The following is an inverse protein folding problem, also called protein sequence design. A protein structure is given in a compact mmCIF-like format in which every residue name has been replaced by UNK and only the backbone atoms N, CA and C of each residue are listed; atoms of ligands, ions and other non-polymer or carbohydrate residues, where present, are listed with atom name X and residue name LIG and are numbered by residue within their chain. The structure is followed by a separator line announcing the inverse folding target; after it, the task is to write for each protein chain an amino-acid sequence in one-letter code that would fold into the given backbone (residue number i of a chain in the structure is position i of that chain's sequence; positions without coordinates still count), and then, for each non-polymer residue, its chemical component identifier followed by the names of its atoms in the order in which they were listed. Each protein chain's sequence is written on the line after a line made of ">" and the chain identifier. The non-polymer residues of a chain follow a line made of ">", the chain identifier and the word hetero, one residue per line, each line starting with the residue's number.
data_IF_683084850650
#
_entry.id   IF_683084850650
#
_cell.length_a   1.000
_cell.length_b   1.000
_cell.length_c   1.000
_cell.angle_alpha   90.00
_cell.angle_beta   90.00
_cell.angle_gamma   90.00
#
_symmetry.space_group_name_H-M   'P 1'
#
loop_
_entity.id
_entity.type
_entity.pdbx_description
1 polymer ?
#
# COMPACT_ATOMS: atom_id res chain seq x y z
N UNK A 1 33.73 8.07 -64.52
CA UNK A 1 33.21 9.58 -63.91
C UNK A 1 31.52 9.72 -64.45
N UNK A 2 31.07 9.68 -63.35
CA UNK A 2 30.11 10.61 -63.19
C UNK A 2 28.91 11.38 -64.45
N UNK A 3 27.41 10.96 -63.72
CA UNK A 3 26.00 11.80 -63.79
C UNK A 3 24.96 11.42 -63.15
N UNK A 4 24.68 11.47 -62.37
CA UNK A 4 23.94 12.59 -62.22
C UNK A 4 22.53 12.32 -62.00
N UNK A 5 21.32 11.38 -61.22
CA UNK A 5 20.64 12.56 -61.05
C UNK A 5 19.77 13.30 -61.50
N UNK A 6 18.32 12.58 -61.43
CA UNK A 6 17.00 13.37 -61.30
C UNK A 6 16.27 12.27 -61.65
N UNK A 7 15.39 12.15 -59.99
CA UNK A 7 14.28 12.16 -59.42
C UNK A 7 13.01 12.81 -60.52
N UNK A 8 12.31 11.71 -60.68
CA UNK A 8 11.02 11.74 -60.09
C UNK A 8 10.26 10.96 -59.70
N UNK A 9 9.54 10.64 -58.66
CA UNK A 9 8.34 9.97 -58.07
C UNK A 9 7.14 10.23 -58.71
N UNK A 10 6.55 9.66 -59.01
CA UNK A 10 5.10 9.75 -58.72
C UNK A 10 4.56 8.27 -59.38
N UNK A 11 3.13 7.89 -59.03
CA UNK A 11 2.45 6.38 -59.13
C UNK A 11 2.70 5.34 -58.76
N UNK A 12 2.15 5.19 -57.91
CA UNK A 12 2.09 3.87 -57.01
C UNK A 12 1.53 2.55 -58.00
N UNK A 13 1.25 1.44 -57.12
CA UNK A 13 0.73 0.66 -56.44
C UNK A 13 0.60 0.08 -55.88
N UNK A 14 -0.48 -0.97 -54.92
CA UNK A 14 -0.66 -2.43 -54.71
C UNK A 14 0.43 -3.24 -53.50
N UNK A 15 -0.45 -3.34 -52.36
CA UNK A 15 0.01 -4.78 -51.84
C UNK A 15 -1.18 -5.47 -52.43
N UNK A 16 -0.68 -6.57 -53.04
CA UNK A 16 -1.29 -7.64 -53.05
C UNK A 16 -1.41 -8.49 -51.91
N UNK A 17 -2.42 -9.13 -51.55
CA UNK A 17 -2.20 -10.79 -50.93
C UNK A 17 -3.98 -10.89 -50.33
N UNK A 18 -4.32 -12.05 -50.85
CA UNK A 18 -5.01 -12.81 -50.19
C UNK A 18 -5.44 -13.82 -50.94
N UNK A 19 -5.14 -14.66 -51.63
CA UNK A 19 -5.65 -15.65 -52.18
C UNK A 19 -6.00 -16.74 -51.19
N UNK A 20 -7.70 -17.05 -50.92
CA UNK A 20 -8.04 -18.05 -50.49
C UNK A 20 -7.40 -19.54 -50.11
N UNK A 21 -7.91 -20.40 -49.12
CA UNK A 21 -7.24 -21.80 -48.39
C UNK A 21 -7.63 -22.87 -49.12
N UNK A 22 -6.95 -24.32 -49.05
CA UNK A 22 -7.41 -25.47 -49.19
C UNK A 22 -7.37 -26.15 -47.81
N UNK A 23 -8.81 -26.79 -47.30
CA UNK A 23 -8.70 -27.66 -46.18
C UNK A 23 -8.19 -28.72 -46.95
N UNK A 24 -7.10 -29.57 -46.14
CA UNK A 24 -7.38 -30.90 -45.93
C UNK A 24 -6.98 -31.70 -44.54
N UNK A 25 -8.11 -32.32 -44.10
CA UNK A 25 -7.67 -32.97 -42.81
C UNK A 25 -6.90 -34.21 -42.76
N UNK A 26 -5.77 -34.38 -41.97
CA UNK A 26 -5.14 -35.91 -41.86
C UNK A 26 -4.71 -35.46 -40.03
N UNK A 27 -5.18 -36.70 -39.65
CA UNK A 27 -5.26 -36.75 -37.95
C UNK A 27 -3.54 -36.16 -37.04
N UNK A 28 -3.85 -35.74 -36.16
CA UNK A 28 -3.08 -36.21 -34.72
C UNK A 28 -3.11 -34.95 -33.75
N UNK A 29 -3.49 -35.07 -32.69
CA UNK A 29 -2.82 -34.68 -31.42
C UNK A 29 -2.71 -33.19 -31.58
N UNK A 30 -3.13 -32.15 -30.89
CA UNK A 30 -3.10 -31.45 -30.61
C UNK A 30 -4.50 -30.19 -30.32
N UNK A 31 -4.96 -30.02 -29.55
CA UNK A 31 -5.55 -28.80 -28.81
C UNK A 31 -5.32 -28.83 -27.55
N UNK A 32 -4.44 -29.58 -26.70
CA UNK A 32 -4.03 -28.90 -25.47
C UNK A 32 -3.00 -27.59 -26.08
N UNK A 33 -3.72 -26.48 -26.50
CA UNK A 33 -3.52 -25.04 -26.08
C UNK A 33 -2.75 -25.16 -24.83
N UNK A 34 -1.35 -24.92 -24.24
CA UNK A 34 -1.33 -24.43 -23.33
C UNK A 34 -2.06 -23.04 -22.94
N UNK A 35 -2.68 -23.02 -21.59
CA UNK A 35 -3.71 -22.08 -21.30
C UNK A 35 -2.38 -20.93 -20.81
N UNK A 36 -2.65 -19.84 -21.43
CA UNK A 36 -1.91 -18.59 -21.97
C UNK A 36 -1.32 -18.75 -20.23
N UNK A 37 0.14 -18.89 -19.59
CA UNK A 37 0.64 -18.79 -18.42
C UNK A 37 -0.05 -17.38 -17.40
N UNK A 38 -0.75 -17.84 -16.55
CA UNK A 38 -0.75 -16.61 -15.88
C UNK A 38 0.13 -16.29 -15.02
N UNK A 39 1.79 -16.16 -15.78
CA UNK A 39 2.89 -16.01 -15.13
C UNK A 39 3.16 -14.53 -15.90
N UNK A 40 2.40 -13.76 -16.57
CA UNK A 40 2.99 -12.81 -17.28
C UNK A 40 2.43 -11.27 -17.42
N UNK A 41 1.16 -10.75 -16.66
CA UNK A 41 0.65 -10.02 -16.46
C UNK A 41 1.40 -9.23 -15.95
N UNK A 42 2.37 -8.73 -16.13
CA UNK A 42 3.23 -7.57 -14.93
C UNK A 42 2.58 -6.64 -15.63
N UNK A 43 2.88 -5.07 -14.90
CA UNK A 43 2.06 -3.94 -14.87
C UNK A 43 3.83 -3.21 -14.72
N UNK A 44 4.15 -2.66 -16.48
CA UNK A 44 5.37 -1.98 -16.85
C UNK A 44 4.77 -0.23 -16.63
N UNK A 45 5.24 -0.23 -15.60
CA UNK A 45 4.65 1.26 -14.95
C UNK A 45 6.36 1.85 -14.24
N UNK A 46 6.53 3.11 -14.20
CA UNK A 46 7.70 3.90 -13.90
C UNK A 46 7.68 3.31 -12.33
N UNK A 47 8.75 2.49 -11.69
CA UNK A 47 9.35 2.59 -10.48
C UNK A 47 8.27 3.34 -9.15
N UNK A 48 8.93 4.45 -9.11
CA UNK A 48 8.54 5.13 -7.96
C UNK A 48 7.15 5.65 -8.46
N UNK A 49 6.18 5.73 -9.21
CA UNK A 49 4.86 5.74 -9.31
C UNK A 49 3.98 4.37 -8.44
N UNK A 50 4.92 3.12 -9.05
CA UNK A 50 4.51 1.83 -8.55
C UNK A 50 4.12 2.08 -7.16
N UNK A 51 5.74 2.56 -6.52
CA UNK A 51 5.78 2.90 -5.46
C UNK A 51 4.73 3.62 -4.15
N UNK A 52 4.85 4.76 -4.88
CA UNK A 52 3.53 5.46 -4.23
C UNK A 52 2.12 5.47 -4.24
N UNK A 53 1.88 4.82 -5.62
CA UNK A 53 0.53 4.25 -5.74
C UNK A 53 0.31 3.09 -4.12
N UNK A 54 0.87 2.50 -4.15
CA UNK A 54 0.93 1.05 -3.72
C UNK A 54 1.24 1.71 -1.81
N UNK A 55 2.00 2.99 -1.59
CA UNK A 55 2.48 3.72 -0.28
C UNK A 55 0.77 4.43 0.19
N UNK A 56 0.61 5.17 -0.69
CA UNK A 56 -0.62 5.96 -0.41
C UNK A 56 -1.78 4.67 -0.23
N UNK A 57 -2.40 3.76 -1.26
CA UNK A 57 -3.02 2.78 -1.26
C UNK A 57 -2.82 1.95 0.37
N UNK A 58 -1.82 1.67 0.81
CA UNK A 58 -1.54 0.93 1.59
C UNK A 58 -2.17 1.79 3.06
N UNK A 59 -1.68 3.23 3.08
CA UNK A 59 -1.96 4.28 3.95
C UNK A 59 -3.44 4.52 3.80
N UNK A 60 -4.29 4.45 3.01
CA UNK A 60 -5.78 4.60 3.10
C UNK A 60 -6.54 3.26 3.58
N UNK A 61 -6.37 2.07 2.61
CA UNK A 61 -6.80 1.02 3.44
C UNK A 61 -6.63 0.89 5.41
N UNK A 62 -5.64 0.98 5.48
CA UNK A 62 -4.71 1.03 6.85
C UNK A 62 -5.84 1.69 8.00
N UNK A 63 -6.17 3.64 7.41
CA UNK A 63 -6.67 4.11 8.22
C UNK A 63 -8.15 3.74 8.02
N UNK A 64 -8.39 3.39 6.87
CA UNK A 64 -10.29 2.78 6.34
C UNK A 64 -10.32 1.91 7.58
N UNK A 65 -9.84 0.92 7.24
CA UNK A 65 -10.24 -0.53 8.40
C UNK A 65 -10.46 0.24 9.78
N UNK A 66 -9.05 1.40 9.91
CA UNK A 66 -9.46 1.85 11.76
C UNK A 66 -10.75 2.98 11.99
N UNK A 67 -10.98 3.30 10.82
CA UNK A 67 -12.01 4.51 10.71
C UNK A 67 -13.61 3.41 10.59
N UNK A 68 -13.61 2.22 10.28
CA UNK A 68 -14.55 1.32 9.95
C UNK A 68 -14.96 0.76 11.52
N UNK A 69 -13.65 0.34 12.05
CA UNK A 69 -14.05 -0.20 13.43
C UNK A 69 -14.10 0.76 14.73
N UNK A 70 -13.60 2.09 14.60
CA UNK A 70 -13.64 3.03 15.45
C UNK A 70 -15.50 3.15 15.22
N UNK A 71 -15.84 3.55 13.91
CA UNK A 71 -17.02 3.80 13.54
C UNK A 71 -18.32 2.61 14.07
N UNK A 72 -17.98 1.73 14.15
CA UNK A 72 -18.19 0.00 14.40
C UNK A 72 -18.48 0.51 15.97
N UNK A 73 -17.73 0.60 16.85
CA UNK A 73 -17.62 0.58 18.03
C UNK A 73 -18.53 1.81 18.93
N UNK A 74 -18.65 2.98 18.20
CA UNK A 74 -19.24 3.93 17.86
C UNK A 74 -20.94 3.63 18.36
N UNK A 75 -21.27 3.05 16.89
CA UNK A 75 -22.81 2.66 16.85
C UNK A 75 -23.18 1.34 18.16
N UNK A 76 -21.88 1.01 17.96
CA UNK A 76 -22.64 -0.36 19.03
C UNK A 76 -22.64 0.37 20.80
N UNK A 77 -22.79 1.40 20.97
CA UNK A 77 -22.52 2.20 21.98
C UNK A 77 -20.67 2.14 23.07
N UNK A 78 -20.10 1.82 22.27
CA UNK A 78 -19.08 1.38 22.75
C UNK A 78 -17.83 2.42 23.50
N UNK A 79 -18.02 3.62 22.73
CA UNK A 79 -17.84 4.57 23.15
C UNK A 79 -18.89 5.49 23.92
N UNK A 80 -18.52 5.68 24.74
CA UNK A 80 -19.87 6.69 25.95
C UNK A 80 -20.23 7.96 25.06
N UNK A 81 -21.44 8.20 23.97
CA UNK A 81 -21.83 8.87 23.01
C UNK A 81 -22.21 10.24 24.16
N UNK A 82 -21.10 11.16 24.99
CA UNK A 82 -21.19 11.81 25.16
C UNK A 82 -21.30 13.07 24.34
N UNK A 83 -21.68 14.45 24.17
CA UNK A 83 -21.61 15.06 23.06
C UNK A 83 -20.46 15.66 23.03
N UNK A 84 -19.47 15.47 23.88
CA UNK A 84 -18.23 16.20 24.21
C UNK A 84 -16.86 15.41 23.85
N UNK A 85 -16.92 14.38 22.93
CA UNK A 85 -15.92 13.31 22.99
C UNK A 85 -15.24 13.49 21.42
N UNK A 86 -14.02 13.13 21.33
CA UNK A 86 -13.06 13.42 20.19
C UNK A 86 -14.13 12.55 18.67
N UNK A 87 -14.18 13.03 18.24
CA UNK A 87 -14.96 12.83 16.61
C UNK A 87 -13.97 11.66 16.30
N UNK A 88 -14.51 10.26 15.73
CA UNK A 88 -14.32 9.04 15.30
C UNK A 88 -12.87 9.19 14.59
N UNK A 89 -12.64 10.15 13.78
CA UNK A 89 -11.93 10.39 12.62
C UNK A 89 -10.68 11.15 13.42
N UNK A 90 -10.66 11.76 14.44
CA UNK A 90 -9.40 12.15 15.45
C UNK A 90 -8.98 10.63 16.73
N UNK A 91 -10.21 9.67 16.89
CA UNK A 91 -9.92 8.49 17.30
C UNK A 91 -9.24 7.79 16.78
N UNK A 92 -9.92 7.07 14.96
CA UNK A 92 -9.04 6.40 14.08
C UNK A 92 -7.64 7.16 13.59
N UNK A 93 -7.24 8.26 13.58
CA UNK A 93 -6.13 8.44 13.23
C UNK A 93 -5.02 8.23 14.20
N UNK A 94 -5.63 8.75 15.74
CA UNK A 94 -4.50 8.20 16.93
C UNK A 94 -4.51 6.46 17.20
N UNK A 95 -5.77 6.01 16.78
CA UNK A 95 -5.13 4.55 16.79
C UNK A 95 -4.17 4.16 15.68
N UNK A 96 -4.23 5.00 14.42
CA UNK A 96 -3.77 4.40 13.36
C UNK A 96 -1.73 4.37 13.56
N UNK A 97 -1.72 5.34 14.28
CA UNK A 97 -0.68 6.06 14.60
C UNK A 97 -0.17 5.16 15.69
N UNK A 98 -1.25 4.41 16.32
CA UNK A 98 -0.44 3.93 17.59
C UNK A 98 0.48 2.42 17.20
N UNK A 99 -0.64 2.09 16.72
CA UNK A 99 -0.64 0.93 15.91
C UNK A 99 0.87 0.62 15.08
N UNK A 100 1.48 1.90 14.97
CA UNK A 100 2.82 1.64 14.27
C UNK A 100 3.66 1.89 15.12
N UNK A 101 3.63 1.95 16.23
CA UNK A 101 4.68 2.21 17.88
C UNK A 101 4.69 3.92 17.79
N UNK A 102 4.19 4.70 17.29
CA UNK A 102 3.77 6.12 17.42
C UNK A 102 3.60 6.13 19.09
N UNK A 103 4.36 7.28 19.81
CA UNK A 103 3.74 7.19 21.31
C UNK A 103 2.34 8.00 21.47
N UNK A 104 1.49 8.26 21.96
CA UNK A 104 0.57 9.27 22.11
C UNK A 104 0.88 10.02 23.24
N UNK A 105 0.43 11.15 23.25
CA UNK A 105 0.84 11.99 24.69
C UNK A 105 -0.20 12.84 24.73
N UNK A 106 -0.29 13.62 26.19
CA UNK A 106 -1.64 14.21 26.92
C UNK A 106 -0.36 15.40 27.17
N UNK A 107 -0.58 16.69 27.04
CA UNK A 107 0.39 17.57 27.09
C UNK A 107 1.42 18.00 27.27
N UNK A 108 2.00 16.90 26.66
CA UNK A 108 3.34 16.76 26.16
C UNK A 108 3.81 15.06 26.74
N UNK A 109 3.20 14.74 27.83
CA UNK A 109 3.79 13.28 28.86
C UNK A 109 3.15 12.30 27.63
N UNK A 110 3.64 11.37 27.59
CA UNK A 110 3.38 9.55 27.58
C UNK A 110 2.27 9.86 27.72
N UNK A 111 1.26 9.18 27.35
CA UNK A 111 0.01 8.41 28.45
C UNK A 111 0.49 6.93 28.16
N UNK A 112 1.28 6.55 28.96
CA UNK A 112 1.25 4.79 28.82
C UNK A 112 -0.02 3.92 29.14
N UNK A 113 -0.28 3.27 27.97
CA UNK A 113 -1.29 2.22 27.87
C UNK A 113 -3.04 2.89 27.38
N UNK A 114 -3.27 3.07 26.33
CA UNK A 114 -4.61 2.03 26.05
C UNK A 114 -5.35 2.21 27.42
N UNK A 115 -6.23 3.50 27.81
CA UNK A 115 -6.74 3.45 28.99
C UNK A 115 -7.65 4.93 29.42
N UNK A 116 -7.27 5.92 28.55
CA UNK A 116 -8.16 7.17 29.12
C UNK A 116 -9.37 7.47 27.67
N UNK A 117 -10.07 6.48 27.32
CA UNK A 117 -11.13 5.92 26.57
C UNK A 117 -11.47 4.68 27.36
N UNK A 118 -12.33 4.64 27.83
CA UNK A 118 -13.26 3.45 28.38
C UNK A 118 -13.50 1.81 27.82
N UNK A 119 -12.28 2.17 26.67
CA UNK A 119 -12.15 1.41 25.27
C UNK A 119 -10.64 0.94 25.06
N UNK A 120 -10.40 -0.38 25.82
CA UNK A 120 -9.77 -0.90 24.85
C UNK A 120 -9.47 -1.09 23.14
N UNK A 121 -8.85 0.37 22.81
CA UNK A 121 -9.03 0.62 21.55
C UNK A 121 -8.39 -0.07 20.56
N UNK A 122 -8.17 -1.39 21.11
CA UNK A 122 -7.02 -2.48 20.16
C UNK A 122 -7.40 -3.76 20.52
N UNK A 123 -8.12 -4.36 20.09
CA UNK A 123 -8.13 -6.00 20.10
C UNK A 123 -6.93 -6.19 19.43
N UNK A 124 -6.06 -7.23 19.68
CA UNK A 124 -5.02 -7.85 19.56
C UNK A 124 -4.82 -8.18 17.95
N UNK A 125 -5.90 -8.24 17.23
CA UNK A 125 -5.99 -8.58 16.28
C UNK A 125 -6.39 -7.13 15.23
N UNK A 126 -6.83 -6.06 15.47
CA UNK A 126 -6.67 -4.84 15.06
C UNK A 126 -5.30 -4.36 15.17
N UNK A 127 -4.63 -4.90 15.95
CA UNK A 127 -2.67 -4.55 15.65
C UNK A 127 -2.40 -4.95 14.60
N UNK A 128 -3.12 -6.07 14.24
CA UNK A 128 -2.72 -6.87 12.61
C UNK A 128 -2.68 -6.01 11.20
N UNK A 129 -3.72 -5.42 11.72
CA UNK A 129 -4.27 -4.38 10.55
C UNK A 129 -2.98 -4.11 9.64
N UNK A 130 -2.08 -2.95 10.14
CA UNK A 130 -0.49 -2.41 9.50
C UNK A 130 -0.07 -3.50 9.13
N UNK A 131 0.14 -4.97 9.64
CA UNK A 131 0.88 -5.68 9.44
C UNK A 131 0.46 -6.23 7.86
N UNK A 132 -1.04 -6.72 8.00
CA UNK A 132 -1.67 -7.56 7.06
C UNK A 132 -1.21 -6.47 5.66
N UNK A 133 -2.11 -5.54 5.61
CA UNK A 133 -2.14 -4.34 4.68
C UNK A 133 -0.70 -4.24 4.20
N UNK A 134 0.63 -4.12 4.79
CA UNK A 134 1.71 -3.49 4.65
C UNK A 134 2.58 -4.87 3.81
N UNK A 135 2.39 -5.95 4.00
CA UNK A 135 2.41 -7.33 3.50
C UNK A 135 1.93 -7.69 1.92
N UNK A 136 0.48 -7.59 2.34
CA UNK A 136 -0.32 -7.61 1.10
C UNK A 136 0.19 -6.32 -0.01
N UNK A 137 0.60 -5.23 0.34
CA UNK A 137 1.35 -4.38 -0.65
C UNK A 137 2.24 -5.01 -0.88
N UNK A 138 3.46 -4.99 -0.38
CA UNK A 138 4.52 -5.42 -0.41
C UNK A 138 4.84 -6.51 -1.36
N UNK A 139 3.87 -7.59 -1.48
CA UNK A 139 3.54 -8.72 -1.87
C UNK A 139 3.11 -8.25 -3.31
N UNK A 140 2.13 -7.79 -3.74
CA UNK A 140 1.49 -6.95 -5.29
C UNK A 140 2.51 -6.22 -5.88
N UNK A 141 3.17 -5.44 -5.25
CA UNK A 141 3.95 -4.76 -5.93
C UNK A 141 5.18 -5.36 -6.30
N UNK A 142 6.00 -6.53 -5.64
CA UNK A 142 6.74 -7.77 -6.36
C UNK A 142 5.74 -8.66 -7.19
N UNK A 143 5.10 -9.08 -7.50
CA UNK A 143 4.39 -10.13 -7.72
C UNK A 143 4.04 -9.12 -9.08
N UNK A 144 3.20 -8.19 -9.31
CA UNK A 144 2.37 -7.49 -10.24
C UNK A 144 3.23 -6.62 -10.94
N UNK A 145 4.59 -5.78 -10.45
CA UNK A 145 5.05 -4.84 -10.88
C UNK A 145 6.57 -5.01 -12.00
N UNK A 146 6.31 -5.00 -13.12
CA UNK A 146 7.62 -5.05 -14.10
C UNK A 146 9.16 -4.50 -13.25
N UNK A 147 9.75 -5.00 -12.16
CA UNK A 147 10.68 -4.61 -11.20
C UNK A 147 11.99 -5.02 -11.55
N UNK A 148 12.95 -5.21 -12.73
CA UNK A 148 13.72 -5.68 -13.74
C UNK A 148 14.98 -5.94 -13.05
N UNK A 149 15.36 -4.10 -12.00
CA UNK A 149 17.05 -4.22 -11.46
C UNK A 149 16.48 -3.69 -10.19
N UNK A 150 17.73 -4.35 -9.28
CA UNK A 150 17.23 -3.47 -7.88
C UNK A 150 17.71 -1.99 -7.84
N UNK A 151 18.24 -1.17 -8.76
CA UNK A 151 17.85 -0.20 -8.48
C UNK A 151 16.12 0.32 -8.78
N UNK A 152 15.72 -0.30 -9.78
CA UNK A 152 14.50 0.45 -9.14
C UNK A 152 13.77 -0.45 -8.60
N UNK A 153 13.57 -1.43 -7.52
CA UNK A 153 13.18 -2.20 -6.45
C UNK A 153 13.41 -0.74 -5.60
N UNK A 154 14.71 -0.65 -5.12
CA UNK A 154 14.77 0.32 -4.37
C UNK A 154 14.07 1.53 -4.23
N UNK A 155 14.02 2.15 -5.84
CA UNK A 155 12.90 3.21 -5.83
C UNK A 155 11.72 2.79 -5.49
N UNK A 156 11.38 1.93 -6.04
CA UNK A 156 9.52 1.41 -5.44
C UNK A 156 9.41 1.55 -3.94
N UNK A 157 10.29 0.51 -3.03
CA UNK A 157 10.25 0.44 -2.11
C UNK A 157 10.67 2.12 -1.78
N UNK A 158 11.53 3.04 -1.47
CA UNK A 158 11.60 4.15 -1.31
C UNK A 158 10.44 4.70 -1.31
N UNK A 159 9.91 4.91 -2.64
CA UNK A 159 8.96 5.74 -3.14
C UNK A 159 7.19 5.50 -2.43
N UNK A 160 7.20 3.84 -2.02
CA UNK A 160 6.50 3.42 -1.05
C UNK A 160 6.33 4.08 0.54
N UNK A 161 7.98 3.59 0.86
CA UNK A 161 8.09 4.20 2.36
C UNK A 161 7.77 5.68 2.51
N UNK A 162 8.72 6.52 1.87
CA UNK A 162 8.26 7.76 1.68
C UNK A 162 7.03 8.34 1.68
N UNK A 163 5.63 8.00 0.86
CA UNK A 163 4.63 8.26 0.50
C UNK A 163 3.85 8.05 1.44
N UNK A 164 4.10 6.98 2.85
CA UNK A 164 3.10 6.39 3.51
C UNK A 164 3.68 7.14 4.83
N UNK A 165 4.92 7.41 5.09
CA UNK A 165 5.46 8.13 6.23
C UNK A 165 5.00 9.92 6.22
N UNK A 166 4.79 10.04 5.01
CA UNK A 166 4.53 11.64 4.85
C UNK A 166 3.01 11.56 5.22
N UNK A 167 1.89 10.56 4.52
CA UNK A 167 0.50 10.76 4.98
C UNK A 167 0.37 10.56 6.53
N UNK A 168 1.60 9.45 7.51
CA UNK A 168 1.44 9.00 8.42
C UNK A 168 1.48 10.80 9.70
N UNK A 169 3.12 11.19 9.12
CA UNK A 169 3.07 12.53 9.77
C UNK A 169 2.15 13.59 9.44
N UNK A 170 1.42 13.83 8.21
CA UNK A 170 0.33 14.70 7.91
C UNK A 170 -0.83 14.14 9.32
N UNK A 171 -1.37 12.94 9.08
CA UNK A 171 -2.42 12.33 9.98
C UNK A 171 -1.51 12.97 11.20
N UNK A 172 -0.34 12.56 12.16
CA UNK A 172 0.14 12.61 13.16
C UNK A 172 -0.51 14.54 13.84
N UNK A 173 -0.26 15.21 12.85
CA UNK A 173 -0.45 16.85 12.97
C UNK A 173 -2.02 17.33 12.88
N UNK A 174 -2.88 16.50 12.04
CA UNK A 174 -4.11 16.71 12.43
C UNK A 174 -5.01 16.23 12.83
N UNK A 175 -5.09 14.49 13.52
CA UNK A 175 -5.22 14.13 14.34
C UNK A 175 -5.26 13.91 15.82
N UNK A 176 -5.62 15.74 16.44
CA UNK A 176 -5.43 16.30 17.72
C UNK A 176 -6.66 16.31 17.91
N UNK A 177 -6.75 16.09 19.50
CA UNK A 177 -8.00 16.37 20.33
C UNK A 177 -7.68 17.00 21.72
N UNK A 178 -8.26 17.94 21.97
CA UNK A 178 -8.19 18.90 23.48
C UNK A 178 -9.26 18.81 24.35
N UNK A 179 -9.35 17.89 25.29
CA UNK A 179 -10.61 17.69 26.29
C UNK A 179 -11.00 18.74 26.65
N UNK A 180 -12.40 19.06 26.98
CA UNK A 180 -13.06 20.30 27.59
C UNK A 180 -12.58 20.02 29.35
N UNK A 181 -12.82 21.45 29.87
CA UNK A 181 -13.00 21.92 31.03
C UNK A 181 -13.97 20.96 31.89
N UNK A 182 -13.70 19.93 32.67
CA UNK A 182 -14.45 19.01 33.52
C UNK A 182 -14.98 17.51 33.00
N UNK A 183 -14.11 17.20 31.60
CA UNK A 183 -14.03 15.74 31.19
C UNK A 183 -13.43 14.76 32.07
N UNK A 184 -14.33 14.41 32.82
CA UNK A 184 -14.12 13.05 33.94
C UNK A 184 -12.82 12.30 33.84
N UNK A 185 -11.59 12.02 34.64
CA UNK A 185 -10.35 11.49 34.69
C UNK A 185 -9.60 11.80 33.50
N UNK A 186 -9.63 12.64 32.72
CA UNK A 186 -8.58 13.31 31.88
C UNK A 186 -7.77 14.48 32.69
N UNK A 187 -6.79 15.05 32.37
CA UNK A 187 -5.70 15.75 32.71
C UNK A 187 -5.62 16.79 31.88
N UNK A 188 -5.79 18.34 31.90
CA UNK A 188 -5.78 19.28 30.87
C UNK A 188 -4.38 19.09 29.90
N UNK A 189 -4.75 19.12 28.24
CA UNK A 189 -3.76 19.29 27.40
C UNK A 189 -4.21 18.49 26.36
N UNK A 190 -3.62 18.83 25.72
CA UNK A 190 -4.22 17.95 23.60
C UNK A 190 -3.52 16.87 23.66
N UNK A 191 -4.44 16.12 23.23
CA UNK A 191 -4.13 14.64 22.88
C UNK A 191 -3.49 14.57 21.51
N UNK A 192 -2.53 13.85 21.11
CA UNK A 192 -1.68 13.76 19.79
C UNK A 192 -0.61 12.86 20.13
N UNK A 193 -0.46 12.62 18.64
CA UNK A 193 0.61 11.74 18.70
C UNK A 193 2.36 12.67 18.61
N UNK A 194 3.17 12.03 19.18
CA UNK A 194 4.51 12.13 19.47
C UNK A 194 4.99 12.89 17.55
N UNK A 195 5.04 14.09 17.01
CA UNK A 195 5.35 14.53 16.01
C UNK A 195 7.08 14.38 15.51
N UNK A 196 7.82 13.90 16.55
CA UNK A 196 9.38 13.72 16.66
C UNK A 196 9.84 12.61 15.80
N UNK A 197 11.80 12.63 15.80
CA UNK A 197 12.19 11.94 14.83
C UNK A 197 11.59 10.42 15.33
N UNK A 198 11.44 10.08 16.53
CA UNK A 198 10.75 8.60 16.59
C UNK A 198 9.60 8.35 15.74
N UNK A 199 8.34 8.86 15.49
CA UNK A 199 7.48 8.23 14.40
C UNK A 199 8.12 8.33 13.29
N UNK A 200 9.22 8.80 12.55
CA UNK A 200 9.54 8.68 11.72
C UNK A 200 10.08 7.47 11.58
N UNK A 201 10.85 7.17 12.69
CA UNK A 201 11.27 5.77 12.63
C UNK A 201 10.60 4.62 12.96
N UNK A 202 9.56 4.86 13.83
CA UNK A 202 8.70 3.55 14.36
C UNK A 202 7.52 3.54 12.93
N UNK A 203 7.21 4.24 12.26
CA UNK A 203 6.36 3.89 11.53
C UNK A 203 6.99 3.30 10.23
N UNK A 204 8.07 4.20 9.42
CA UNK A 204 8.79 3.77 9.41
C UNK A 204 9.50 2.39 9.12
N UNK A 205 9.87 1.65 10.31
CA UNK A 205 10.47 1.00 10.47
C UNK A 205 9.17 -0.41 10.53
N UNK A 206 7.95 0.12 10.27
CA UNK A 206 7.40 -0.94 10.48
C UNK A 206 6.47 -0.94 9.01
N UNK A 207 6.64 -0.10 8.35
CA UNK A 207 5.83 -0.08 6.91
C UNK A 207 7.30 -1.05 5.92
N UNK A 208 8.12 -0.75 6.22
CA UNK A 208 9.56 -0.88 5.82
C UNK A 208 9.94 -2.29 6.17
N UNK A 209 9.30 -3.31 7.66
CA UNK A 209 9.53 -4.86 7.65
C UNK A 209 8.42 -4.99 7.05
N UNK A 210 7.17 -4.55 6.88
CA UNK A 210 6.35 -5.94 6.45
C UNK A 210 6.18 -5.70 4.92
N UNK A 211 6.39 -4.44 4.39
CA UNK A 211 6.61 -4.61 2.82
C UNK A 211 7.44 -5.20 2.54
N UNK A 212 8.71 -5.29 2.59
CA UNK A 212 10.00 -6.23 2.49
C UNK A 212 9.47 -7.74 2.51
N UNK A 213 8.75 -8.23 3.67
CA UNK A 213 8.34 -9.85 4.10
C UNK A 213 7.01 -10.10 3.04
N UNK A 214 6.59 -9.37 2.52
CA UNK A 214 5.28 -9.69 1.39
C UNK A 214 6.17 -9.85 0.23
N UNK A 215 6.80 -8.58 -0.43
CA UNK A 215 8.10 -8.75 -1.30
C UNK A 215 9.05 -10.12 -1.18
N UNK A 216 9.50 -10.47 -0.46
CA UNK A 216 10.39 -11.40 0.07
C UNK A 216 9.08 -13.08 -0.66
N UNK A 217 8.11 -13.23 0.22
CA UNK A 217 6.94 -14.09 -0.07
C UNK A 217 6.63 -14.18 -1.67
N UNK A 218 6.47 -12.77 -2.21
CA UNK A 218 6.29 -12.95 -3.76
C UNK A 218 7.76 -13.36 -4.38
N UNK A 219 8.79 -13.31 -3.72
CA UNK A 219 9.94 -13.55 -4.94
C UNK A 219 10.28 -14.95 -4.87
N UNK A 220 9.93 -15.71 -3.57
CA UNK A 220 10.23 -17.52 -3.63
C UNK A 220 9.88 -17.70 -4.60
N UNK A 221 8.61 -18.26 -5.75
CA UNK A 221 8.43 -19.18 -6.56
C UNK A 221 9.49 -18.70 -7.58
N UNK A 222 10.41 -17.29 -7.83
CA UNK A 222 11.59 -17.24 -8.77
C UNK A 222 12.31 -17.52 -8.18
N UNK A 223 12.91 -18.21 -6.86
CA UNK A 223 14.12 -18.69 -6.47
C UNK A 223 13.96 -19.83 -6.56
N UNK A 224 13.02 -20.93 -6.56
CA UNK A 224 12.60 -22.25 -6.96
C UNK A 224 13.54 -22.93 -8.26
N UNK A 225 14.46 -23.27 -8.37
CA UNK A 225 14.44 -23.73 -9.39
C UNK A 225 14.21 -24.79 -10.00
N UNK A 226 13.69 -24.71 -11.56
CA UNK A 226 13.12 -25.59 -12.55
C UNK A 226 13.55 -26.45 -12.21
N UNK A 227 13.54 -27.35 -11.41
CA UNK A 227 14.01 -29.25 -11.47
C UNK A 227 13.71 -29.83 -10.35
N UNK A 228 12.92 -30.79 -10.60
CA UNK A 228 13.33 -32.17 -10.12
C UNK A 228 11.47 -32.94 -10.25
N UNK A 229 11.01 -33.31 -11.74
CA UNK A 229 9.91 -34.31 -12.24
C UNK A 229 10.97 -34.96 -13.06
#
# INVERSE_FOLDING_TARGET
>A
MSQNRRFEYDKGPRLEDDTTPPESDDDADADERPAPDAGDRRIAVAPWKAGSVAGVSAFVIVFAAFYQLITAYAATGSYGQGDSGPSNWVIAGLTTLANHGAAIQQGGEPIDGIGMYPVGLVPSVSALIPAVVLLAAGYFLVRYVALETRREAGVAVGAFLVSYVVLAVGLAVLAQWTPGTGTEGMEEGAITAATDLSLIVTVGGTVLTFALLGAGVAALPRLRPAGDE
#
